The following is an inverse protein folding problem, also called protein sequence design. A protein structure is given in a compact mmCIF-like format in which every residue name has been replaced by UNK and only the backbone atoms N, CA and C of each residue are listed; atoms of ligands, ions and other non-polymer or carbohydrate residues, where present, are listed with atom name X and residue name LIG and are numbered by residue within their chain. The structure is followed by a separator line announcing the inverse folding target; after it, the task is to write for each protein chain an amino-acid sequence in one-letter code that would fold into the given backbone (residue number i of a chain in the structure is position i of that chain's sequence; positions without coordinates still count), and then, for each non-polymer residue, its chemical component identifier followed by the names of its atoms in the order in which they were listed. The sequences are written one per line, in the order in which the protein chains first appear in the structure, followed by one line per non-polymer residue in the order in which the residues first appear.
data_IF_596671409414
#
_entry.id   IF_596671409414
#
_cell.length_a   1.000
_cell.length_b   1.000
_cell.length_c   1.000
_cell.angle_alpha   90.00
_cell.angle_beta   90.00
_cell.angle_gamma   90.00
#
_symmetry.space_group_name_H-M   'P 1'
#
loop_
_entity.id
_entity.type
_entity.pdbx_description
1 polymer ?
#
# COMPACT_ATOMS: atom_id res chain seq x y z
N UNK A 1 -37.38 -28.78 52.26
CA UNK A 1 -36.34 -27.47 51.27
C UNK A 1 -36.01 -27.60 50.43
N UNK A 2 -37.05 -26.31 49.72
CA UNK A 2 -36.59 -26.01 48.58
C UNK A 2 -35.35 -24.90 48.40
N UNK A 3 -34.20 -25.66 48.46
CA UNK A 3 -33.06 -25.07 47.96
C UNK A 3 -33.18 -23.48 46.90
N UNK A 4 -33.76 -22.27 47.38
CA UNK A 4 -33.91 -21.52 45.83
C UNK A 4 -32.80 -21.07 45.21
N UNK A 5 -32.39 -21.57 43.94
CA UNK A 5 -31.23 -21.54 43.11
C UNK A 5 -31.39 -20.06 42.76
N UNK A 6 -30.38 -19.56 43.12
CA UNK A 6 -29.69 -17.99 42.95
C UNK A 6 -29.99 -17.71 40.93
N UNK A 7 -30.67 -16.99 40.74
CA UNK A 7 -31.36 -17.17 38.85
C UNK A 7 -29.97 -16.14 38.95
N UNK A 8 -29.06 -16.25 38.28
CA UNK A 8 -27.98 -15.27 37.81
C UNK A 8 -28.57 -14.38 36.52
N UNK A 9 -28.80 -13.15 36.94
CA UNK A 9 -29.36 -12.08 35.87
C UNK A 9 -29.11 -12.20 34.20
N UNK A 10 -29.28 -12.21 33.83
CA UNK A 10 -29.07 -11.90 31.86
C UNK A 10 -28.68 -10.96 32.13
N UNK A 11 -27.31 -10.60 31.73
CA UNK A 11 -26.86 -9.16 30.93
C UNK A 11 -26.12 -9.13 29.70
N UNK A 12 -26.69 -7.78 29.41
CA UNK A 12 -26.07 -7.78 27.43
C UNK A 12 -25.35 -7.03 27.60
N UNK A 13 -24.40 -7.03 26.77
CA UNK A 13 -23.30 -5.80 26.48
C UNK A 13 -23.29 -4.65 26.24
N UNK A 14 -23.04 -3.90 26.67
CA UNK A 14 -22.98 -2.25 27.17
C UNK A 14 -21.72 -2.20 26.35
N UNK A 15 -21.94 -0.81 25.62
CA UNK A 15 -20.96 -0.11 24.66
C UNK A 15 -21.18 0.96 25.03
N UNK A 16 -20.01 2.23 25.15
CA UNK A 16 -19.78 3.41 25.08
C UNK A 16 -20.34 3.99 23.81
N UNK A 17 -20.47 5.74 24.03
CA UNK A 17 -20.56 6.14 23.12
C UNK A 17 -19.55 6.25 22.35
N UNK A 18 -20.03 6.52 20.54
CA UNK A 18 -18.55 6.92 19.85
C UNK A 18 -17.93 8.05 19.73
N UNK A 19 -16.07 7.73 20.03
CA UNK A 19 -15.46 8.75 19.70
C UNK A 19 -15.04 9.48 18.73
N UNK A 20 -14.52 10.13 18.62
CA UNK A 20 -14.10 11.41 17.44
C UNK A 20 -13.76 10.62 16.13
N UNK A 21 -14.39 11.17 15.25
CA UNK A 21 -13.94 10.67 14.02
C UNK A 21 -12.51 10.77 14.03
N UNK A 22 -11.91 10.15 13.67
CA UNK A 22 -9.98 10.34 13.08
C UNK A 22 -10.33 11.26 11.91
N UNK A 23 -8.75 12.05 11.53
CA UNK A 23 -8.62 12.77 10.46
C UNK A 23 -9.13 11.61 9.06
N UNK A 24 -9.30 12.30 7.52
CA UNK A 24 -9.39 11.33 6.42
C UNK A 24 -7.99 10.57 6.03
N UNK A 25 -7.90 9.94 5.89
CA UNK A 25 -6.82 9.07 5.55
C UNK A 25 -6.25 9.44 3.99
N UNK A 26 -6.89 10.23 3.51
CA UNK A 26 -6.21 11.17 2.13
C UNK A 26 -6.26 12.67 2.71
N UNK A 27 -5.27 13.15 2.61
CA UNK A 27 -5.44 14.95 2.55
C UNK A 27 -6.50 16.02 1.16
N UNK A 28 -5.96 14.81 -0.24
CA UNK A 28 -6.86 15.71 -1.50
C UNK A 28 -7.76 14.32 -1.73
N UNK A 29 -9.12 14.20 -2.79
CA UNK A 29 -9.66 13.69 -3.50
C UNK A 29 -10.22 12.80 -2.03
N UNK A 30 -11.24 11.45 -2.50
CA UNK A 30 -11.92 10.84 -1.62
C UNK A 30 -11.00 9.66 -0.89
N UNK A 31 -11.40 9.90 0.38
CA UNK A 31 -10.52 9.04 1.03
C UNK A 31 -11.38 8.18 2.48
N UNK A 32 -11.02 7.92 3.43
CA UNK A 32 -12.22 7.14 4.45
C UNK A 32 -11.54 7.73 5.97
N UNK A 33 -12.44 7.84 7.04
CA UNK A 33 -12.60 7.99 8.08
C UNK A 33 -12.85 6.90 9.01
N UNK A 34 -12.28 7.07 10.39
CA UNK A 34 -12.58 5.63 11.08
C UNK A 34 -13.05 6.68 12.57
N UNK A 35 -14.05 5.68 13.44
CA UNK A 35 -14.29 5.92 14.95
C UNK A 35 -14.55 4.85 15.55
N UNK A 36 -13.72 4.71 17.15
CA UNK A 36 -13.93 3.96 17.13
C UNK A 36 -14.59 3.68 18.98
N UNK A 37 -15.57 2.68 19.47
CA UNK A 37 -16.19 2.79 20.96
C UNK A 37 -15.59 1.36 21.74
N UNK A 38 -15.26 1.68 23.25
CA UNK A 38 -15.54 0.63 24.26
C UNK A 38 -16.16 -0.41 24.56
N UNK A 39 -15.99 -1.17 25.04
CA UNK A 39 -17.34 -2.78 25.73
C UNK A 39 -17.06 -1.57 26.81
N UNK A 40 -18.18 -1.16 27.93
CA UNK A 40 -18.16 -1.02 29.12
C UNK A 40 -18.38 -2.27 30.53
N UNK A 41 -19.52 -2.82 29.45
CA UNK A 41 -20.23 -4.14 30.07
C UNK A 41 -20.14 -5.20 29.35
N UNK A 42 -19.42 -6.21 29.37
CA UNK A 42 -18.83 -7.60 28.84
C UNK A 42 -20.71 -8.24 28.95
N UNK A 43 -21.04 -8.74 28.16
CA UNK A 43 -22.66 -9.80 28.08
C UNK A 43 -22.31 -10.78 28.81
N UNK A 44 -23.01 -11.08 29.90
CA UNK A 44 -23.22 -12.16 31.01
C UNK A 44 -24.49 -13.45 31.47
N UNK A 45 -24.54 -14.39 31.40
CA UNK A 45 -25.24 -15.30 31.73
C UNK A 45 -26.08 -15.71 31.10
N UNK A 46 -25.92 -15.57 29.49
CA UNK A 46 -26.38 -15.80 28.19
C UNK A 46 -26.91 -13.97 27.73
N UNK A 47 -26.59 -13.43 28.00
CA UNK A 47 -26.53 -11.73 27.25
C UNK A 47 -26.00 -11.59 26.01
N UNK A 48 -26.89 -10.51 24.91
CA UNK A 48 -26.69 -10.03 23.75
C UNK A 48 -24.85 -9.91 23.75
N UNK A 49 -24.38 -10.35 22.58
CA UNK A 49 -22.92 -9.98 22.08
C UNK A 49 -22.92 -8.62 22.09
N UNK A 50 -21.34 -8.25 22.13
CA UNK A 50 -21.40 -6.57 21.81
C UNK A 50 -21.82 -6.54 20.36
N UNK A 51 -22.19 -5.00 19.88
CA UNK A 51 -22.13 -4.63 18.73
C UNK A 51 -20.68 -4.14 18.05
N UNK A 52 -20.65 -3.63 16.78
CA UNK A 52 -19.38 -3.71 16.33
C UNK A 52 -18.66 -2.39 16.65
N UNK A 53 -17.67 -2.41 16.93
CA UNK A 53 -16.96 -1.22 17.63
C UNK A 53 -15.61 -0.44 17.14
N UNK A 54 -15.96 -0.95 15.94
CA UNK A 54 -15.22 0.32 14.52
C UNK A 54 -16.46 0.54 13.90
N UNK A 55 -16.54 1.69 13.13
CA UNK A 55 -16.97 2.25 12.71
C UNK A 55 -16.52 3.47 11.66
N UNK A 56 -16.46 2.86 9.79
CA UNK A 56 -16.33 4.06 8.58
C UNK A 56 -17.05 4.53 7.83
N UNK A 57 -16.57 5.97 7.41
CA UNK A 57 -17.43 6.61 6.19
C UNK A 57 -16.57 7.33 5.31
N UNK A 58 -16.67 7.69 4.12
CA UNK A 58 -16.07 8.39 3.38
C UNK A 58 -15.50 9.68 3.65
N UNK A 59 -14.65 10.22 3.69
CA UNK A 59 -14.60 11.34 3.85
C UNK A 59 -13.64 12.67 2.21
N UNK A 60 -14.10 13.56 2.24
CA UNK A 60 -13.53 14.48 0.93
C UNK A 60 -11.80 15.62 1.55
N UNK A 61 -10.91 14.87 0.84
CA UNK A 61 -9.77 16.00 1.14
C UNK A 61 -9.83 17.05 0.52
N UNK A 62 -8.78 18.19 0.21
CA UNK A 62 -8.45 19.09 -0.38
C UNK A 62 -8.93 18.42 -1.65
N UNK A 63 -8.62 20.02 -2.62
CA UNK A 63 -8.72 19.49 -4.12
C UNK A 63 -7.96 19.20 -4.50
N UNK A 64 -7.34 18.10 -5.31
CA UNK A 64 -5.99 17.26 -5.96
C UNK A 64 -5.62 18.13 -6.97
N UNK A 65 -4.40 18.98 -7.07
CA UNK A 65 -3.96 20.06 -7.86
C UNK A 65 -3.07 19.36 -9.42
N UNK A 66 -3.04 18.01 -9.58
CA UNK A 66 -2.35 17.54 -10.65
C UNK A 66 -3.07 16.13 -10.95
N UNK A 67 -3.22 15.83 -12.18
CA UNK A 67 -3.84 15.06 -12.79
C UNK A 67 -2.91 13.37 -12.29
N UNK A 68 -1.43 13.32 -12.39
CA UNK A 68 -0.89 13.02 -11.82
C UNK A 68 -1.25 12.06 -10.69
N UNK A 69 -1.22 13.18 -9.87
CA UNK A 69 -1.84 12.63 -8.03
C UNK A 69 -2.92 11.76 -8.48
N UNK A 70 -3.84 12.62 -8.77
CA UNK A 70 -5.49 11.66 -9.06
C UNK A 70 -4.79 10.07 -9.38
N UNK A 71 -4.07 9.93 -10.42
CA UNK A 71 -3.84 8.45 -11.28
C UNK A 71 -3.42 7.41 -9.98
N UNK A 72 -2.14 8.46 -9.64
CA UNK A 72 -1.30 7.57 -8.69
C UNK A 72 -2.21 7.37 -7.59
N UNK A 73 -2.80 7.96 -6.39
CA UNK A 73 -4.26 7.48 -5.59
C UNK A 73 -5.13 6.66 -6.01
N UNK A 74 -5.61 6.10 -7.05
CA UNK A 74 -6.74 5.68 -7.59
C UNK A 74 -5.46 4.01 -8.08
N UNK A 75 -4.61 3.98 -8.21
CA UNK A 75 -3.53 2.97 -8.34
C UNK A 75 -3.69 2.03 -7.26
N UNK A 76 -3.53 0.83 -7.13
CA UNK A 76 -3.18 -0.23 -6.56
C UNK A 76 -1.76 -1.18 -6.67
N UNK A 77 -0.77 -1.10 -5.74
CA UNK A 77 -0.15 -2.10 -6.09
C UNK A 77 -0.04 -3.27 -5.98
N UNK A 78 0.84 -4.07 -7.21
CA UNK A 78 0.08 -5.58 -6.98
C UNK A 78 1.28 -6.15 -6.52
N UNK A 79 1.77 -7.33 -5.60
CA UNK A 79 2.98 -7.58 -5.04
C UNK A 79 2.78 -8.89 -5.22
N UNK A 80 4.51 -9.41 -5.46
CA UNK A 80 4.90 -10.45 -4.71
C UNK A 80 6.06 -10.49 -3.98
N UNK A 81 6.23 -11.86 -3.59
CA UNK A 81 7.73 -11.95 -2.47
C UNK A 81 8.54 -11.74 -3.39
N UNK A 82 9.96 -11.50 -2.81
CA UNK A 82 11.23 -11.40 -3.31
C UNK A 82 11.80 -12.19 -3.92
N UNK A 83 11.34 -13.27 -2.84
CA UNK A 83 12.25 -14.50 -3.62
C UNK A 83 11.91 -15.23 -4.84
N UNK A 84 10.49 -14.77 -5.20
CA UNK A 84 10.36 -14.93 -6.91
C UNK A 84 10.95 -14.30 -7.90
N UNK A 85 11.38 -13.06 -7.66
CA UNK A 85 12.17 -13.00 -8.43
C UNK A 85 13.23 -13.36 -8.78
N UNK A 86 14.02 -14.40 -8.21
CA UNK A 86 15.17 -14.62 -8.87
C UNK A 86 15.00 -15.34 -9.84
N UNK A 87 14.22 -16.49 -9.81
CA UNK A 87 13.74 -17.46 -10.87
C UNK A 87 13.88 -16.73 -11.74
N UNK A 88 12.89 -15.17 -12.46
CA UNK A 88 13.27 -14.74 -13.32
C UNK A 88 14.86 -14.38 -13.99
N UNK A 89 15.64 -14.75 -13.20
CA UNK A 89 17.55 -13.74 -13.32
C UNK A 89 18.14 -15.56 -13.41
N UNK A 90 17.85 -16.41 -13.35
CA UNK A 90 18.86 -17.77 -13.41
C UNK A 90 18.57 -17.93 -15.11
N UNK A 91 17.43 -17.31 -15.96
CA UNK A 91 17.79 -17.75 -17.29
C UNK A 91 18.41 -16.27 -18.06
N UNK A 92 18.96 -15.13 -17.33
CA UNK A 92 19.67 -14.22 -17.91
C UNK A 92 20.85 -14.80 -19.13
N UNK A 93 21.76 -15.89 -18.39
CA UNK A 93 23.00 -16.66 -18.89
C UNK A 93 23.02 -16.64 -20.60
N UNK A 94 21.91 -17.32 -20.33
CA UNK A 94 21.21 -17.76 -21.62
C UNK A 94 20.62 -17.28 -22.58
N UNK A 95 19.87 -16.16 -22.39
CA UNK A 95 18.90 -15.26 -23.65
C UNK A 95 19.74 -14.32 -24.50
N UNK A 96 19.45 -15.55 -25.73
CA UNK A 96 20.15 -14.46 -27.02
C UNK A 96 19.70 -13.17 -27.05
N UNK A 97 18.67 -12.78 -26.37
CA UNK A 97 18.43 -11.21 -26.18
C UNK A 97 19.51 -10.15 -25.48
N UNK A 98 20.12 -11.12 -25.09
CA UNK A 98 21.05 -10.20 -24.13
C UNK A 98 21.91 -9.24 -25.17
N UNK A 99 21.92 -9.80 -26.72
CA UNK A 99 22.25 -9.16 -28.05
C UNK A 99 21.83 -8.00 -28.34
N UNK A 100 20.44 -8.35 -28.17
CA UNK A 100 19.32 -7.16 -28.62
C UNK A 100 19.63 -5.61 -27.24
N UNK A 101 19.75 -6.55 -26.08
CA UNK A 101 20.00 -5.11 -25.10
C UNK A 101 21.34 -4.38 -25.34
N UNK A 102 22.33 -5.08 -26.08
CA UNK A 102 23.46 -3.59 -26.88
C UNK A 102 22.76 -2.76 -27.78
N UNK A 103 21.85 -3.40 -28.88
CA UNK A 103 21.60 -2.60 -29.92
C UNK A 103 20.36 -1.69 -29.48
N UNK A 104 19.48 -1.81 -28.39
CA UNK A 104 18.77 -0.56 -27.53
C UNK A 104 19.09 -0.07 -26.48
N UNK A 105 20.87 -0.05 -26.47
CA UNK A 105 20.95 0.36 -25.36
C UNK A 105 20.85 1.51 -24.23
N UNK A 106 19.65 2.65 -25.45
CA UNK A 106 19.09 3.46 -25.02
C UNK A 106 17.58 3.83 -24.37
N UNK A 107 16.86 2.07 -24.89
CA UNK A 107 15.40 2.10 -24.38
C UNK A 107 15.61 1.40 -22.53
N UNK A 108 14.86 2.07 -21.58
CA UNK A 108 14.78 2.61 -20.71
C UNK A 108 14.56 1.01 -20.33
N UNK A 109 13.45 0.15 -20.61
CA UNK A 109 13.33 -1.22 -20.82
C UNK A 109 14.45 -1.82 -20.56
N UNK A 110 15.65 -1.99 -20.90
CA UNK A 110 16.92 -2.61 -20.38
C UNK A 110 18.32 -2.17 -19.83
N UNK A 111 17.97 -1.07 -19.00
CA UNK A 111 18.77 -0.52 -18.19
C UNK A 111 18.54 -0.86 -16.68
N UNK A 112 19.23 -1.79 -15.98
CA UNK A 112 19.04 -2.09 -14.79
C UNK A 112 18.90 -0.78 -13.68
N UNK A 113 20.17 0.25 -14.31
CA UNK A 113 20.23 1.86 -13.79
C UNK A 113 18.67 2.36 -12.97
N UNK A 114 17.70 1.66 -13.57
CA UNK A 114 16.43 2.28 -13.34
C UNK A 114 15.63 1.79 -12.38
N UNK A 115 15.92 0.06 -11.47
CA UNK A 115 15.45 -0.36 -10.51
C UNK A 115 15.49 0.56 -9.20
N UNK A 116 15.01 0.63 -8.21
CA UNK A 116 14.73 1.27 -7.94
C UNK A 116 13.77 1.07 -6.23
N UNK A 117 13.79 1.13 -5.03
CA UNK A 117 13.18 0.75 -3.94
C UNK A 117 12.50 2.02 -3.52
N UNK A 118 11.37 1.42 -3.15
CA UNK A 118 10.29 2.56 -1.73
C UNK A 118 10.30 1.83 -0.50
N UNK A 119 10.30 2.39 0.42
CA UNK A 119 9.85 2.27 1.58
C UNK A 119 8.66 2.50 1.87
N UNK A 120 7.59 1.84 2.59
CA UNK A 120 6.81 1.82 3.10
C UNK A 120 5.94 1.69 4.59
N UNK A 121 5.71 2.72 4.88
CA UNK A 121 4.63 2.50 6.48
C UNK A 121 3.07 1.86 5.84
N UNK A 122 2.78 0.36 6.48
CA UNK A 122 1.86 -0.40 6.41
C UNK A 122 0.35 0.40 7.32
N UNK A 123 -0.28 1.69 7.02
CA UNK A 123 -1.04 1.67 7.87
C UNK A 123 -2.04 1.30 7.84
N UNK A 124 -2.65 0.05 7.13
CA UNK A 124 -3.66 -0.94 7.29
C UNK A 124 -3.84 -2.17 6.60
N UNK A 125 -3.75 -3.38 6.98
CA UNK A 125 -4.02 -4.60 6.64
C UNK A 125 -5.04 -5.45 6.99
N UNK A 126 -5.57 -6.42 6.13
CA UNK A 126 -6.59 -7.71 6.07
C UNK A 126 -5.56 -8.66 7.16
N UNK A 127 -6.66 -9.25 7.86
CA UNK A 127 -6.27 -10.40 8.99
C UNK A 127 -5.81 -11.48 8.06
N UNK A 128 -5.99 -11.48 7.18
CA UNK A 128 -5.46 -12.83 5.61
C UNK A 128 -3.78 -12.78 5.66
N UNK A 129 -3.54 -11.00 5.43
CA UNK A 129 -1.89 -11.24 5.62
C UNK A 129 -0.93 -12.03 6.95
N UNK A 130 -1.40 -12.56 8.12
CA UNK A 130 -0.71 -12.84 8.81
C UNK A 130 -0.85 -14.22 9.07
N UNK A 131 -1.84 -15.00 8.34
CA UNK A 131 -2.47 -16.43 7.72
C UNK A 131 -0.68 -17.29 7.10
N UNK A 132 -0.01 -16.23 6.95
CA UNK A 132 0.86 -16.68 6.17
C UNK A 132 2.41 -16.06 6.63
N UNK A 133 3.34 -16.81 6.92
CA UNK A 133 5.30 -15.86 7.70
C UNK A 133 5.35 -14.81 6.43
N UNK A 134 5.28 -15.18 5.37
CA UNK A 134 5.80 -14.53 3.99
C UNK A 134 5.43 -13.21 4.03
N UNK A 135 3.74 -13.20 4.44
CA UNK A 135 3.06 -11.80 4.37
C UNK A 135 2.68 -10.99 5.56
N UNK A 136 3.69 -11.63 6.97
CA UNK A 136 3.23 -11.16 8.25
C UNK A 136 4.33 -9.86 8.04
N UNK A 137 5.05 -9.58 7.65
CA UNK A 137 5.97 -8.25 7.45
C UNK A 137 4.97 -7.05 6.62
N UNK A 138 3.50 -7.30 6.23
CA UNK A 138 2.74 -6.36 5.99
C UNK A 138 1.55 -6.22 6.61
N UNK A 139 1.50 -6.69 8.25
CA UNK A 139 0.95 -6.42 9.12
C UNK A 139 1.03 -4.58 9.54
N UNK A 140 0.07 -4.61 9.69
CA UNK A 140 -0.34 -3.23 10.65
C UNK A 140 0.59 -2.37 11.41
N UNK A 141 1.34 -1.54 11.61
CA UNK A 141 2.39 -0.63 11.70
C UNK A 141 4.18 -1.09 11.21
N UNK A 142 4.17 -2.07 10.29
CA UNK A 142 5.19 -2.36 9.76
C UNK A 142 5.98 -2.06 8.45
N UNK A 143 7.39 -1.19 8.60
CA UNK A 143 7.72 -1.22 7.47
C UNK A 143 8.52 -1.88 6.39
N UNK A 144 7.98 -1.65 4.99
CA UNK A 144 8.46 -2.83 4.21
C UNK A 144 8.90 -2.03 2.90
N UNK A 145 9.99 -2.71 2.83
CA UNK A 145 11.04 -2.31 1.32
C UNK A 145 10.24 -3.15 -0.03
N UNK A 146 9.62 -2.62 -1.04
CA UNK A 146 9.02 -2.79 -2.16
C UNK A 146 10.56 -2.74 -3.40
N UNK A 147 10.95 -3.30 -3.97
CA UNK A 147 11.51 -3.58 -5.30
C UNK A 147 10.43 -3.46 -6.65
N UNK A 148 10.66 -2.36 -7.15
CA UNK A 148 10.27 -1.70 -8.55
C UNK A 148 11.33 -2.64 -9.82
N UNK A 149 11.09 -3.58 -10.12
CA UNK A 149 12.15 -4.29 -11.24
C UNK A 149 11.70 -3.89 -12.97
N UNK A 150 12.45 -3.82 -13.11
CA UNK A 150 12.52 -3.15 -14.59
C UNK A 150 11.25 -3.52 -15.23
N UNK A 151 10.95 -4.95 -15.05
CA UNK A 151 9.54 -5.45 -15.87
C UNK A 151 8.31 -5.10 -15.06
N UNK A 152 8.50 -4.51 -13.92
CA UNK A 152 7.21 -3.84 -13.44
C UNK A 152 6.92 -2.31 -13.72
N UNK A 153 8.14 -1.64 -14.27
CA UNK A 153 8.36 -0.23 -14.83
C UNK A 153 7.32 0.03 -15.67
N UNK A 154 6.55 1.50 -15.92
CA UNK A 154 5.49 1.57 -16.86
C UNK A 154 6.02 3.11 -17.09
N UNK A 155 5.82 3.39 -18.01
CA UNK A 155 6.17 4.71 -18.57
C UNK A 155 4.48 5.37 -18.16
N UNK A 156 5.21 6.76 -17.34
CA UNK A 156 4.00 7.37 -17.29
C UNK A 156 3.85 8.57 -17.63
N UNK A 157 2.88 8.21 -18.98
CA UNK A 157 1.87 9.48 -20.17
C UNK A 157 2.04 10.76 -19.67
N UNK A 158 1.29 10.99 -17.85
CA UNK A 158 0.80 11.95 -17.60
C UNK A 158 1.85 13.38 -17.30
N UNK A 159 2.70 12.60 -17.73
CA UNK A 159 4.50 13.87 -17.17
C UNK A 159 4.11 14.67 -18.89
N UNK A 160 3.77 14.06 -19.65
CA UNK A 160 3.88 15.00 -20.91
C UNK A 160 2.83 15.96 -21.36
N UNK A 161 1.73 16.18 -20.08
CA UNK A 161 0.92 17.34 -20.22
C UNK A 161 1.07 18.50 -19.18
N UNK A 162 2.29 18.12 -18.63
CA UNK A 162 3.04 19.27 -18.18
C UNK A 162 3.91 20.23 -18.55
N UNK A 163 4.46 19.65 -19.86
CA UNK A 163 5.58 20.10 -20.44
C UNK A 163 4.49 21.54 -21.96
N UNK A 164 3.46 21.77 -21.64
CA UNK A 164 2.96 22.14 -22.68
C UNK A 164 2.42 23.77 -22.76
N UNK A 165 2.94 24.22 -21.36
CA UNK A 165 2.72 25.59 -20.88
C UNK A 165 3.37 26.00 -20.10
N UNK A 166 4.90 25.95 -20.08
CA UNK A 166 5.44 26.96 -19.50
C UNK A 166 7.13 26.91 -20.03
N UNK A 167 7.13 28.45 -20.91
CA UNK A 167 8.07 29.18 -21.12
C UNK A 167 9.62 28.71 -20.81
N UNK A 168 10.80 28.71 -21.20
CA UNK A 168 11.93 28.49 -20.67
C UNK A 168 12.59 28.98 -19.38
N UNK A 169 13.27 28.42 -19.00
CA UNK A 169 14.19 28.42 -18.40
C UNK A 169 14.73 27.40 -17.10
N UNK A 170 15.90 26.77 -17.22
CA UNK A 170 17.04 25.76 -16.84
C UNK A 170 16.42 24.32 -16.71
N UNK A 171 17.52 23.36 -17.06
CA UNK A 171 17.13 22.18 -17.01
C UNK A 171 17.13 21.84 -15.46
N UNK A 172 15.96 21.19 -14.99
CA UNK A 172 16.14 20.46 -13.58
C UNK A 172 15.23 18.53 -13.94
N UNK A 173 16.31 17.60 -14.06
CA UNK A 173 15.84 16.60 -14.44
C UNK A 173 15.00 15.60 -13.78
N UNK A 174 14.17 15.84 -12.57
CA UNK A 174 13.94 15.25 -11.44
C UNK A 174 12.53 15.02 -11.39
N UNK A 175 11.71 14.69 -12.71
CA UNK A 175 10.50 13.64 -11.85
C UNK A 175 10.88 12.05 -12.96
N UNK A 176 10.93 11.09 -12.46
CA UNK A 176 11.70 9.80 -13.56
C UNK A 176 10.08 9.36 -14.24
N UNK A 177 10.13 9.77 -15.75
CA UNK A 177 9.50 8.84 -16.71
C UNK A 177 8.45 8.30 -16.20
N UNK A 178 9.17 6.82 -15.57
CA UNK A 178 9.03 5.60 -15.18
C UNK A 178 8.67 5.71 -13.67
N UNK A 179 7.91 4.91 -13.49
CA UNK A 179 7.64 4.21 -11.77
C UNK A 179 6.64 2.75 -12.03
N UNK A 180 6.57 2.29 -11.13
CA UNK A 180 6.10 1.08 -10.66
C UNK A 180 4.33 1.41 -10.34
N UNK A 181 3.29 0.92 -10.77
CA UNK A 181 1.90 0.92 -10.59
C UNK A 181 2.02 0.95 -9.17
N UNK A 182 1.07 1.73 -8.53
CA UNK A 182 0.91 2.01 -7.28
C UNK A 182 2.15 1.94 -5.87
N UNK A 183 3.23 2.62 -6.31
CA UNK A 183 4.14 3.02 -5.80
C UNK A 183 4.12 4.25 -4.86
N UNK A 184 2.86 4.89 -5.69
CA UNK A 184 2.60 5.88 -4.36
C UNK A 184 3.54 7.13 -4.09
N UNK A 185 2.55 7.74 -3.45
CA UNK A 185 3.22 9.50 -3.52
C UNK A 185 3.60 9.57 -1.71
N UNK A 186 5.01 10.50 -1.72
CA UNK A 186 4.90 10.71 -0.25
C UNK A 186 3.79 11.30 0.90
N UNK A 187 3.23 10.84 1.69
CA UNK A 187 2.85 11.35 2.73
C UNK A 187 1.20 11.05 2.23
N UNK A 188 1.04 10.17 1.56
CA UNK A 188 -0.55 9.19 0.88
C UNK A 188 -0.43 8.19 0.66
N UNK A 189 -1.64 8.20 1.50
CA UNK A 189 -1.66 6.32 1.44
C UNK A 189 -2.33 5.76 -0.20
N UNK A 190 -1.62 4.56 -0.20
CA UNK A 190 -1.78 4.38 -1.17
C UNK A 190 -2.45 2.26 -1.26
N UNK A 191 -2.90 2.00 -1.90
CA UNK A 191 -3.53 0.38 -2.00
C UNK A 191 -2.38 -0.64 -2.13
N UNK A 192 -2.29 -1.67 -1.39
CA UNK A 192 -1.96 -2.67 -2.30
C UNK A 192 -2.39 -4.06 -2.22
N UNK A 193 -2.14 -4.62 -2.86
CA UNK A 193 -2.55 -6.35 -2.83
C UNK A 193 -1.84 -7.48 -3.69
N UNK A 194 -1.35 -8.57 -2.48
CA UNK A 194 -0.51 -9.48 -2.59
C UNK A 194 -1.38 -10.91 -3.76
N UNK A 195 -0.48 -10.85 -4.99
CA UNK A 195 -1.03 -11.55 -6.25
C UNK A 195 -1.26 -13.09 -5.74
N UNK A 196 0.27 -13.83 -4.98
CA UNK A 196 -0.62 -14.83 -4.30
C UNK A 196 -0.93 -15.17 -3.08
N UNK A 197 -1.84 -14.08 -2.28
CA UNK A 197 -2.62 -14.25 -1.37
C UNK A 197 -3.71 -12.78 -1.82
N UNK A 198 -4.63 -13.10 -2.71
CA UNK A 198 -5.03 -11.82 -2.87
C UNK A 198 -6.05 -10.84 -1.76
N UNK A 199 -6.50 -12.04 -0.84
CA UNK A 199 -6.64 -11.44 0.35
C UNK A 199 -6.35 -11.06 1.54
N UNK A 200 -5.02 -10.73 1.33
CA UNK A 200 -4.03 -10.10 2.04
C UNK A 200 -4.33 -8.65 0.77
N UNK A 201 -4.63 -7.72 1.82
CA UNK A 201 -4.59 -6.39 0.71
C UNK A 201 -5.09 -4.96 2.05
N UNK A 202 -4.28 -3.72 1.42
CA UNK A 202 -4.20 -3.05 2.84
C UNK A 202 -4.54 -1.93 1.85
N UNK A 203 -3.22 -0.83 2.90
CA UNK A 203 -3.50 0.79 2.59
C UNK A 203 -1.70 0.60 3.37
N UNK A 204 -0.60 1.59 2.59
CA UNK A 204 0.37 1.79 3.27
C UNK A 204 0.59 3.74 2.64
N UNK A 205 1.76 3.93 3.38
CA UNK A 205 2.12 5.30 2.94
C UNK A 205 3.71 5.25 2.28
N UNK A 206 4.00 5.79 1.64
CA UNK A 206 5.04 6.04 1.20
C UNK A 206 6.36 6.80 2.31
N UNK A 207 7.33 6.05 2.66
CA UNK A 207 8.34 6.83 3.44
C UNK A 207 9.47 7.87 2.68
N UNK A 208 9.63 6.80 1.75
CA UNK A 208 10.90 7.60 0.74
C UNK A 208 10.79 8.85 0.24
N UNK A 209 10.91 9.76 0.63
CA UNK A 209 10.87 11.35 0.13
C UNK A 209 11.78 11.67 -0.88
N UNK A 210 11.14 12.36 -1.98
CA UNK A 210 11.72 12.52 -3.61
C UNK A 210 12.44 11.20 -4.27
N UNK A 211 12.95 11.20 -5.52
CA UNK A 211 13.61 10.58 -6.25
C UNK A 211 14.10 8.85 -5.41
N UNK A 212 13.19 7.88 -5.97
CA UNK A 212 13.39 6.56 -4.86
C UNK A 212 14.71 5.92 -5.42
N UNK A 213 15.90 5.49 -4.54
CA UNK A 213 17.39 5.34 -4.18
C UNK A 213 17.40 3.68 -5.25
N UNK A 214 18.27 3.76 -5.52
CA UNK A 214 19.10 2.11 -6.08
C UNK A 214 18.69 1.02 -5.22
N UNK A 215 18.21 0.13 -5.37
CA UNK A 215 18.09 -1.33 -4.24
C UNK A 215 19.72 -1.44 -3.97
N UNK A 216 19.70 -1.55 -2.80
CA UNK A 216 20.78 -2.67 -2.32
C UNK A 216 20.07 -4.32 -2.22
N UNK A 217 20.64 -5.05 -3.08
CA UNK A 217 19.86 -6.00 -3.34
C UNK A 217 19.50 -7.43 -2.72
N UNK A 218 19.62 -6.94 -1.44
CA UNK A 218 19.42 -7.94 -0.18
C UNK A 218 17.91 -7.88 0.50
N UNK A 219 17.65 -6.71 0.80
CA UNK A 219 16.81 -6.00 1.63
C UNK A 219 15.52 -5.77 0.92
N UNK A 220 14.47 -5.70 0.19
CA UNK A 220 13.53 -6.08 -0.30
C UNK A 220 12.71 -7.32 -0.07
N UNK A 221 11.93 -6.93 0.79
CA UNK A 221 10.66 -8.30 1.20
C UNK A 221 9.66 -8.37 -0.18
N UNK A 222 9.31 -7.49 -0.97
CA UNK A 222 8.31 -7.81 -2.16
C UNK A 222 8.81 -6.76 -3.45
N UNK A 223 8.34 -7.62 -4.21
CA UNK A 223 8.68 -7.11 -5.59
C UNK A 223 7.20 -6.47 -5.90
N UNK A 224 7.14 -4.85 -6.96
CA UNK A 224 6.05 -4.80 -7.86
C UNK A 224 6.03 -5.69 -9.15
N UNK A 225 4.61 -6.17 -9.42
CA UNK A 225 4.38 -6.87 -11.04
C UNK A 225 3.59 -5.81 -11.56
#
# INVERSE_FOLDING_TARGET
MYSGGAVNPVIDCIVSEWGQWSECDTACGNGMMSRTRIIEQKPQNGGKHCPSLVQKRGCQGLKCHNHHDRKALRETALLLPAALSKSRHENDTSDIRRNLRLRYKNAFKHNRGNEYCVEFEVIKATKACHKDNVYRGLAEGERVIVRCDLEALHEDKTVDTLASNSVQDDEEPDTPKYRCRGDGLTGRNTRFTTLALPACRGKWMRLTVGQPKKCPSSDAQFIFV
#
